data_IF_292117470348
#
_entry.id   IF_292117470348
#
_cell.length_a   1.000
_cell.length_b   1.000
_cell.length_c   1.000
_cell.angle_alpha   90.00
_cell.angle_beta   90.00
_cell.angle_gamma   90.00
#
_symmetry.space_group_name_H-M   'P 1'
#
loop_
_entity.id
_entity.type
_entity.pdbx_description
1 polymer ?
#
# COMPACT_ATOMS: atom_id res chain seq x y z
N UNK A 1 47.15 -11.35 3.25
CA UNK A 1 45.65 -11.25 2.14
C UNK A 1 45.94 -10.89 1.18
N UNK A 2 45.32 -10.94 -0.03
CA UNK A 2 45.63 -10.08 -1.29
C UNK A 2 45.01 -9.28 -1.38
N UNK A 3 45.01 -7.66 -1.77
CA UNK A 3 44.08 -6.94 -2.62
C UNK A 3 43.07 -7.23 -2.43
N UNK A 4 42.84 -7.57 -3.92
CA UNK A 4 41.90 -8.40 -4.60
C UNK A 4 40.98 -9.23 -3.54
N UNK A 5 41.03 -10.29 -2.87
CA UNK A 5 40.52 -11.59 -1.91
C UNK A 5 39.85 -10.21 -1.13
N UNK A 6 40.86 -9.27 -0.53
CA UNK A 6 39.96 -8.35 0.24
C UNK A 6 38.46 -7.65 -0.45
N UNK A 7 38.93 -7.45 -1.39
CA UNK A 7 37.51 -5.93 -2.16
C UNK A 7 36.46 -7.42 -2.27
N UNK A 8 36.48 -8.61 -2.82
CA UNK A 8 35.87 -9.72 -3.02
C UNK A 8 34.96 -10.00 -1.88
N UNK A 9 35.37 -9.89 -0.62
CA UNK A 9 34.55 -9.87 0.56
C UNK A 9 33.94 -8.90 1.15
N UNK A 10 34.28 -7.44 0.59
CA UNK A 10 33.40 -6.52 1.05
C UNK A 10 31.95 -6.21 0.12
N UNK A 11 32.75 -7.02 -1.33
CA UNK A 11 31.35 -6.70 -2.28
C UNK A 11 30.37 -7.75 -1.44
N UNK A 12 30.64 -9.06 -0.97
CA UNK A 12 30.05 -10.38 -0.63
C UNK A 12 28.80 -10.01 0.50
N UNK A 13 29.59 -8.84 1.27
CA UNK A 13 28.91 -8.13 2.18
C UNK A 13 28.08 -7.46 2.23
N UNK A 14 28.34 -6.57 1.08
CA UNK A 14 27.40 -5.27 0.51
C UNK A 14 26.23 -5.88 -0.37
N UNK A 15 26.55 -7.12 -0.93
CA UNK A 15 25.35 -7.89 -1.57
C UNK A 15 24.71 -8.89 -0.54
N UNK A 16 24.92 -8.99 0.30
CA UNK A 16 24.04 -9.52 1.92
C UNK A 16 23.22 -8.97 2.67
N UNK A 17 24.01 -7.53 3.03
CA UNK A 17 23.16 -6.70 3.33
C UNK A 17 21.78 -6.25 2.84
N UNK A 18 22.37 -5.71 1.11
CA UNK A 18 21.31 -5.34 0.37
C UNK A 18 20.57 -6.48 -0.03
N UNK A 19 20.53 -7.88 0.34
CA UNK A 19 19.80 -8.28 -0.11
C UNK A 19 18.87 -8.77 1.37
N UNK A 20 19.55 -8.82 2.75
CA UNK A 20 18.65 -8.58 4.05
C UNK A 20 17.97 -7.58 4.28
N UNK A 21 18.45 -6.46 3.48
CA UNK A 21 17.23 -5.57 3.55
C UNK A 21 15.89 -5.59 2.90
N UNK A 22 16.22 -5.71 1.46
CA UNK A 22 15.28 -6.29 0.35
C UNK A 22 14.35 -6.67 0.94
N UNK A 23 14.75 -8.15 1.51
CA UNK A 23 13.68 -9.34 2.22
C UNK A 23 12.93 -8.61 3.70
N UNK A 24 13.63 -7.35 4.44
CA UNK A 24 12.68 -6.61 5.58
C UNK A 24 12.28 -6.07 4.65
N UNK A 25 12.57 -5.20 3.77
CA UNK A 25 11.86 -3.92 3.03
C UNK A 25 10.10 -4.41 2.66
N UNK A 26 9.98 -5.76 2.06
CA UNK A 26 8.81 -6.48 0.83
C UNK A 26 8.61 -7.48 1.90
N UNK A 27 8.79 -7.43 3.17
CA UNK A 27 8.50 -8.55 4.17
C UNK A 27 6.76 -7.83 4.42
N UNK A 28 5.41 -8.65 4.05
CA UNK A 28 4.28 -8.53 4.60
C UNK A 28 4.11 -8.78 5.84
N UNK A 29 3.50 -7.93 6.61
CA UNK A 29 3.51 -7.93 7.93
C UNK A 29 1.84 -8.53 8.63
N UNK A 30 0.87 -7.97 7.53
CA UNK A 30 -0.45 -8.57 7.70
C UNK A 30 -0.78 -9.79 7.41
N UNK A 31 -1.37 -10.64 7.70
CA UNK A 31 -1.84 -11.82 7.91
C UNK A 31 -3.20 -11.68 6.76
N UNK A 32 -4.09 -10.59 6.64
CA UNK A 32 -5.24 -10.35 5.58
C UNK A 32 -5.75 -8.57 5.61
N UNK A 33 -6.05 -8.05 4.79
CA UNK A 33 -6.81 -7.28 4.75
C UNK A 33 -8.21 -7.04 4.82
N UNK A 34 -9.17 -6.26 5.50
CA UNK A 34 -10.33 -5.97 5.32
C UNK A 34 -10.86 -4.99 5.17
N UNK A 35 -11.55 -5.16 3.86
CA UNK A 35 -12.00 -3.78 2.90
C UNK A 35 -13.46 -3.70 3.15
N UNK A 36 -13.75 -2.21 3.27
CA UNK A 36 -15.70 -1.54 3.47
C UNK A 36 -15.18 -0.81 1.78
N UNK A 37 -16.81 -0.85 1.33
CA UNK A 37 -17.08 0.19 0.60
C UNK A 37 -17.40 1.51 1.66
N UNK A 38 -17.13 2.92 1.05
CA UNK A 38 -17.53 4.09 1.67
C UNK A 38 -18.77 4.88 1.17
N UNK A 39 -19.49 5.25 1.78
CA UNK A 39 -20.63 6.66 1.69
C UNK A 39 -19.96 7.31 1.09
N UNK A 40 -20.86 8.24 0.27
CA UNK A 40 -20.32 9.83 0.44
C UNK A 40 -20.11 11.01 1.28
N UNK A 41 -20.49 10.24 2.68
CA UNK A 41 -20.83 10.91 4.00
C UNK A 41 -19.33 10.43 4.60
N UNK A 42 -18.81 9.35 4.40
CA UNK A 42 -17.28 8.72 4.59
C UNK A 42 -17.59 7.52 5.61
N UNK A 43 -18.66 6.75 5.76
CA UNK A 43 -18.97 6.27 6.49
C UNK A 43 -19.11 4.86 5.55
N UNK A 44 -19.00 3.65 6.64
CA UNK A 44 -18.29 2.36 6.11
C UNK A 44 -20.08 1.53 5.61
N UNK A 45 -20.44 1.24 4.09
CA UNK A 45 -21.51 0.42 4.31
C UNK A 45 -22.02 -0.51 5.01
N UNK A 46 -22.70 -0.87 5.13
CA UNK A 46 -23.33 -2.33 5.43
C UNK A 46 -23.37 -3.36 4.98
N UNK A 47 -22.47 -4.89 4.88
CA UNK A 47 -22.56 -5.62 4.28
C UNK A 47 -21.72 -5.53 3.44
N UNK A 48 -20.76 -4.26 3.21
CA UNK A 48 -19.63 -4.20 2.58
C UNK A 48 -18.45 -5.03 2.56
N UNK A 49 -18.20 -5.65 3.68
CA UNK A 49 -17.30 -6.30 4.21
C UNK A 49 -16.46 -7.18 3.13
N UNK A 50 -15.24 -7.55 2.27
CA UNK A 50 -14.63 -8.42 2.11
C UNK A 50 -13.19 -8.49 2.70
N UNK A 51 -13.05 -9.81 2.88
CA UNK A 51 -12.03 -10.20 3.69
C UNK A 51 -11.11 -10.73 2.83
N UNK A 52 -9.53 -10.61 2.59
CA UNK A 52 -9.05 -11.20 1.62
C UNK A 52 -7.71 -11.93 2.41
N UNK A 53 -7.02 -12.88 2.70
CA UNK A 53 -5.90 -13.50 2.87
C UNK A 53 -4.95 -13.94 1.86
N UNK A 54 -5.75 -13.67 0.73
CA UNK A 54 -4.61 -14.11 -0.32
C UNK A 54 -3.07 -13.70 -0.39
N UNK A 55 -2.28 -14.17 -0.36
CA UNK A 55 -0.90 -13.41 -0.47
C UNK A 55 -0.42 -12.26 -1.17
N UNK A 56 -1.01 -12.31 -2.66
CA UNK A 56 -0.51 -11.41 -3.33
C UNK A 56 -1.53 -9.79 -2.85
N UNK A 57 -3.15 -10.53 -3.13
CA UNK A 57 -3.92 -9.22 -2.43
C UNK A 57 -3.33 -8.60 -1.04
N UNK A 58 -3.13 -9.37 -0.44
CA UNK A 58 -1.91 -8.57 1.17
C UNK A 58 -1.09 -8.07 0.81
N UNK A 59 -0.19 -8.68 0.29
CA UNK A 59 1.17 -7.97 -0.30
C UNK A 59 1.10 -6.10 -0.97
N UNK A 60 -0.34 -6.15 -1.75
CA UNK A 60 -0.79 -5.60 -2.60
C UNK A 60 -0.86 -4.59 -2.05
N UNK A 61 -2.21 -4.93 -0.96
CA UNK A 61 -2.15 -3.63 0.14
C UNK A 61 -1.54 -3.06 0.96
N UNK A 62 -0.45 -3.55 1.14
CA UNK A 62 0.71 -3.35 2.20
C UNK A 62 1.56 -2.65 1.43
N UNK A 63 2.34 -2.74 -0.01
CA UNK A 63 2.73 -2.24 -1.17
C UNK A 63 2.16 -0.74 -1.13
N UNK A 64 0.88 -0.79 -1.45
CA UNK A 64 0.52 0.50 -1.47
C UNK A 64 0.58 1.37 -0.32
N UNK A 65 0.14 0.90 1.52
CA UNK A 65 0.51 1.79 2.02
C UNK A 65 1.80 1.93 2.52
N UNK A 66 3.06 1.55 1.92
CA UNK A 66 4.21 1.24 2.44
C UNK A 66 4.81 2.59 1.63
N UNK A 67 4.81 2.46 0.27
CA UNK A 67 5.23 2.97 -0.57
C UNK A 67 4.68 4.31 -1.25
N UNK A 68 3.61 4.94 -1.56
CA UNK A 68 2.67 5.51 -1.75
C UNK A 68 3.65 6.69 -1.08
N UNK A 69 3.59 7.72 -1.93
CA UNK A 69 4.66 8.89 -2.14
C UNK A 69 3.83 10.35 -1.36
N UNK A 70 3.83 10.88 -0.07
CA UNK A 70 3.22 11.87 0.45
C UNK A 70 3.08 12.79 -0.78
N UNK A 71 2.04 13.31 -0.24
CA UNK A 71 1.68 14.52 -1.10
C UNK A 71 1.90 15.82 0.06
N UNK A 72 2.80 16.99 -0.31
CA UNK A 72 3.18 17.94 0.43
C UNK A 72 1.80 18.91 0.19
N UNK A 73 1.68 19.47 1.90
CA UNK A 73 0.23 20.66 1.79
C UNK A 73 -0.97 19.82 2.81
N UNK A 74 -2.03 20.19 2.97
CA UNK A 74 -3.49 20.14 3.37
C UNK A 74 -4.21 19.58 2.48
N UNK A 75 -4.77 18.80 2.43
CA UNK A 75 -5.89 18.68 1.41
C UNK A 75 -7.48 18.48 2.09
N UNK A 76 -8.54 19.13 1.66
CA UNK A 76 -10.05 19.11 1.75
C UNK A 76 -10.03 17.94 0.19
N UNK A 77 -10.79 16.93 0.59
CA UNK A 77 -11.18 15.88 -0.49
C UNK A 77 -12.55 15.41 -0.37
N UNK A 78 -13.03 14.91 -1.38
CA UNK A 78 -14.59 13.96 -0.78
C UNK A 78 -14.47 12.31 -0.39
N UNK A 79 -14.87 12.01 0.12
CA UNK A 79 -15.23 10.72 0.80
C UNK A 79 -14.14 9.63 -0.10
N UNK A 80 -13.54 8.81 0.75
CA UNK A 80 -12.90 7.64 -0.22
C UNK A 80 -14.11 6.79 -0.91
N UNK A 81 -14.07 6.43 -1.82
CA UNK A 81 -14.26 5.28 -2.36
C UNK A 81 -14.22 4.02 -1.64
N UNK A 82 -13.10 3.40 -0.91
CA UNK A 82 -13.08 2.32 0.05
C UNK A 82 -12.49 2.61 1.40
N UNK A 83 -12.67 1.73 2.05
CA UNK A 83 -11.83 1.90 3.80
C UNK A 83 -11.27 0.27 4.10
N UNK A 84 -9.83 0.61 4.19
CA UNK A 84 -9.07 -0.66 4.56
C UNK A 84 -8.48 -0.90 5.75
N UNK A 85 -7.98 -2.26 6.70
CA UNK A 85 -7.45 -2.31 7.21
C UNK A 85 -6.10 -3.61 7.31
N UNK A 86 -4.94 -2.81 7.56
CA UNK A 86 -3.90 -3.91 7.31
C UNK A 86 -3.65 -3.86 8.73
N UNK A 87 -3.99 -4.94 9.34
CA UNK A 87 -3.70 -5.23 10.82
C UNK A 87 -4.61 -4.18 11.91
N UNK A 88 -4.03 -3.33 12.49
CA UNK A 88 -4.62 -2.82 13.30
C UNK A 88 -4.41 -1.20 12.91
N UNK A 89 -4.15 -0.99 11.89
CA UNK A 89 -3.97 0.14 10.88
C UNK A 89 -5.51 0.51 9.87
N UNK A 90 -5.40 1.95 9.67
CA UNK A 90 -6.89 2.38 9.05
C UNK A 90 -6.86 2.76 8.20
N UNK A 91 -6.91 2.79 7.08
CA UNK A 91 -6.31 3.42 5.69
C UNK A 91 -8.05 4.37 4.83
N UNK A 92 -7.69 5.27 4.85
CA UNK A 92 -8.96 5.32 3.50
C UNK A 92 -8.40 5.88 1.92
N UNK A 93 -9.52 5.16 1.11
CA UNK A 93 -8.91 4.89 -0.76
C UNK A 93 -9.18 5.17 -1.15
N UNK A 94 -9.20 6.11 -2.52
CA UNK A 94 -9.41 6.71 -3.45
C UNK A 94 -9.04 5.65 -4.46
N UNK A 95 -9.79 5.75 -5.64
CA UNK A 95 -9.73 4.43 -7.18
C UNK A 95 -10.91 5.23 -8.23
N UNK A 96 -10.33 5.99 -8.74
CA UNK A 96 -10.95 6.55 -10.20
C UNK A 96 -10.73 5.53 -11.14
N UNK A 97 -12.08 5.17 -11.77
CA UNK A 97 -11.91 4.46 -13.14
C UNK A 97 -11.00 5.25 -14.56
N UNK A 98 -11.53 6.14 -14.39
CA UNK A 98 -10.08 6.87 -15.55
C UNK A 98 -9.24 7.59 -15.23
N UNK A 99 -8.85 7.81 -13.97
CA UNK A 99 -7.62 7.61 -13.39
C UNK A 99 -6.40 7.02 -12.46
N UNK A 100 -5.56 7.02 -13.61
CA UNK A 100 -4.61 5.83 -13.64
C UNK A 100 -3.52 5.63 -12.15
N UNK A 101 -3.58 6.82 -11.54
CA UNK A 101 -3.24 6.57 -10.00
C UNK A 101 -3.99 5.93 -8.82
N UNK A 102 -3.74 5.85 -7.62
CA UNK A 102 -4.33 6.09 -6.67
C UNK A 102 -3.91 6.91 -5.24
N UNK A 103 -5.19 7.25 -4.75
CA UNK A 103 -4.87 8.16 -3.27
C UNK A 103 -4.96 7.40 -2.22
N UNK A 104 -4.53 7.48 -0.80
CA UNK A 104 -4.28 6.92 0.05
C UNK A 104 -4.26 8.06 1.22
N UNK A 105 -4.97 8.00 2.89
CA UNK A 105 -4.90 8.36 3.71
C UNK A 105 -4.71 8.05 4.92
N UNK A 106 -3.97 7.71 5.77
CA UNK A 106 -3.44 6.80 6.56
C UNK A 106 -4.43 7.70 8.12
N UNK A 107 -5.32 6.84 8.40
CA UNK A 107 -5.85 7.26 9.53
C UNK A 107 -5.45 6.89 10.74
N UNK A 108 -5.60 7.98 12.26
CA UNK A 108 -6.15 8.76 12.43
C UNK A 108 -5.79 10.40 11.71
N UNK A 109 -4.78 10.78 10.89
CA UNK A 109 -4.35 12.11 10.33
C UNK A 109 -5.13 11.65 9.35
N UNK A 110 -5.87 12.92 9.74
CA UNK A 110 -6.84 13.84 7.99
C UNK A 110 -5.79 15.26 7.36
N UNK A 111 -6.16 14.89 6.05
CA UNK A 111 -5.28 16.34 5.35
C UNK A 111 -4.20 15.64 5.23
N UNK A 112 -3.45 14.72 4.90
CA UNK A 112 -2.54 13.85 4.62
C UNK A 112 -2.67 13.16 2.96
N UNK A 113 -2.92 13.31 2.33
CA UNK A 113 -2.83 12.05 1.35
C UNK A 113 -1.60 11.93 0.47
N UNK A 114 -1.69 10.35 0.29
CA UNK A 114 -0.21 9.61 -0.25
C UNK A 114 -0.84 9.55 -1.72
N UNK A 115 0.32 9.43 -3.00
CA UNK A 115 -0.31 9.10 -4.52
C UNK A 115 0.41 7.28 -4.39
N UNK A 116 -0.40 7.16 -4.70
CA UNK A 116 -0.37 4.96 -5.38
C UNK A 116 0.05 5.26 -6.49
N UNK A 117 1.78 4.15 -6.99
CA UNK A 117 1.88 4.30 -8.36
C UNK A 117 1.01 3.73 -9.02
N UNK A 118 0.45 3.69 -10.43
CA UNK A 118 -0.24 2.97 -11.39
C UNK A 118 -0.66 1.70 -11.26
N UNK A 119 0.82 1.29 -11.53
CA UNK A 119 1.00 -0.35 -11.36
C UNK A 119 0.55 -0.59 -10.66
N UNK A 120 0.28 0.04 -9.20
CA UNK A 120 -0.17 -0.75 -7.62
C UNK A 120 -1.65 -0.28 -7.58
N UNK A 121 -1.91 0.94 -8.01
CA UNK A 121 -3.59 1.18 -7.92
C UNK A 121 -4.01 0.27 -9.29
N UNK A 122 -3.75 -0.14 -10.63
CA UNK A 122 -3.79 -0.76 -11.14
C UNK A 122 -4.40 -2.47 -10.81
N UNK A 123 -3.47 -2.86 -10.06
CA UNK A 123 -3.57 -4.02 -8.99
C UNK A 123 -5.04 -4.12 -8.25
N UNK A 124 -4.69 -3.05 -7.65
CA UNK A 124 -6.12 -2.74 -6.36
C UNK A 124 -7.44 -2.55 -7.20
N UNK A 125 -7.59 -1.85 -7.93
CA UNK A 125 -8.95 -1.34 -9.28
C UNK A 125 -9.06 -3.38 -9.78
N UNK A 126 -8.28 -3.93 -10.14
CA UNK A 126 -8.71 -5.56 -10.36
C UNK A 126 -9.01 -6.44 -9.57
N UNK A 127 -8.26 -6.25 -8.51
CA UNK A 127 -8.82 -6.66 -6.49
C UNK A 127 -10.56 -6.31 -6.47
N UNK A 128 -10.41 -5.01 -6.42
CA UNK A 128 -11.42 -4.36 -6.20
C UNK A 128 -13.12 -4.63 -6.92
N UNK A 129 -12.82 -4.73 -8.50
CA UNK A 129 -13.63 -4.52 -9.43
C UNK A 129 -14.43 -3.15 -9.74
N UNK A 130 -13.68 -2.03 -9.63
CA UNK A 130 -13.09 -1.00 -10.01
C UNK A 130 -13.46 -0.92 -11.17
N UNK A 131 -14.30 -0.13 -11.99
CA UNK A 131 -14.82 -0.27 -13.80
C UNK A 131 -14.77 -1.68 -14.19
N UNK A 132 -15.62 -2.32 -13.50
CA UNK A 132 -16.31 -3.67 -14.62
C UNK A 132 -17.36 -3.51 -14.19
#
# INVERSE_FOLDING_TARGET
MSVKRKWGVVIALAALIGVSAYFYAFRVMADEVVVYAVTEQGEQVQGSKRVFTDKETVKTFTYAARFANKQPGKVDIAAPDYRFYLNDKKYNLWLSESYRKGTLMKLPNSGTIYTIGEKTANKLKKILGVGK
#
